data_IF_420188665291
#
_entry.id   IF_420188665291
#
_cell.length_a   1.000
_cell.length_b   1.000
_cell.length_c   1.000
_cell.angle_alpha   90.00
_cell.angle_beta   90.00
_cell.angle_gamma   90.00
#
_symmetry.space_group_name_H-M   'P 1'
#
loop_
_entity.id
_entity.type
_entity.pdbx_description
1 polymer ?
#
# COMPACT_ATOMS: atom_id res chain seq x y z
N UNK A 1 -8.41 -21.78 -7.17
CA UNK A 1 -8.21 -20.29 -6.60
C UNK A 1 -6.98 -19.62 -6.67
N UNK A 2 -5.82 -18.49 -7.35
CA UNK A 2 -4.76 -18.46 -7.04
C UNK A 2 -4.80 -17.07 -6.34
N UNK A 3 -4.22 -16.22 -5.27
CA UNK A 3 -3.79 -15.12 -4.48
C UNK A 3 -3.13 -14.62 -4.82
N UNK A 4 -2.68 -13.03 -5.25
CA UNK A 4 -1.81 -12.57 -6.06
C UNK A 4 -1.72 -11.11 -5.13
N UNK A 5 -0.42 -10.83 -4.59
CA UNK A 5 -0.48 -9.26 -4.34
C UNK A 5 0.81 -8.96 -4.89
N UNK A 6 0.32 -7.78 -4.83
CA UNK A 6 1.73 -6.57 -5.56
C UNK A 6 1.78 -5.39 -5.27
N UNK A 7 2.74 -4.83 -4.99
CA UNK A 7 3.18 -3.70 -4.64
C UNK A 7 3.63 -2.58 -5.42
N UNK A 8 3.30 -1.39 -5.76
CA UNK A 8 4.05 0.17 -6.34
C UNK A 8 5.13 0.25 -5.97
N UNK A 9 6.29 0.20 -6.47
CA UNK A 9 7.32 0.50 -5.90
C UNK A 9 7.54 2.30 -6.46
N UNK A 10 7.90 2.57 -4.95
CA UNK A 10 8.09 4.31 -5.00
C UNK A 10 7.19 5.34 -6.09
N UNK A 11 5.94 4.48 -5.45
CA UNK A 11 4.66 5.24 -5.74
C UNK A 11 4.76 6.74 -5.65
N UNK A 12 4.73 7.43 -4.65
CA UNK A 12 5.02 8.93 -4.35
C UNK A 12 5.83 9.72 -5.25
N UNK A 13 6.99 8.89 -5.68
CA UNK A 13 8.01 9.91 -5.73
C UNK A 13 8.53 9.63 -7.11
N UNK A 14 7.77 8.78 -7.75
CA UNK A 14 7.66 8.34 -8.78
C UNK A 14 6.45 8.63 -9.96
N UNK A 15 5.62 9.30 -9.34
CA UNK A 15 4.43 10.37 -10.23
C UNK A 15 4.62 10.60 -10.88
N UNK A 16 4.45 11.00 -12.27
CA UNK A 16 4.58 12.22 -13.53
C UNK A 16 3.84 13.26 -13.56
N UNK A 17 4.20 14.48 -12.92
CA UNK A 17 3.77 15.58 -12.40
C UNK A 17 2.51 15.83 -13.29
N UNK A 18 3.10 16.29 -14.17
CA UNK A 18 2.01 16.59 -15.58
C UNK A 18 0.78 16.06 -16.16
N UNK A 19 1.22 14.47 -16.25
CA UNK A 19 0.05 13.96 -16.00
C UNK A 19 -0.64 13.47 -14.49
N UNK A 20 -0.23 13.29 -14.27
CA UNK A 20 -1.05 13.39 -12.26
C UNK A 20 -2.10 14.90 -12.44
N UNK A 21 -1.21 15.70 -12.59
CA UNK A 21 -2.44 16.83 -12.55
C UNK A 21 -3.53 16.76 -14.16
N UNK A 22 -3.43 16.05 -15.09
CA UNK A 22 -4.32 16.00 -16.25
C UNK A 22 -5.08 14.87 -15.53
N UNK A 23 -5.26 14.31 -14.88
CA UNK A 23 -6.01 12.50 -14.50
C UNK A 23 -6.73 13.40 -13.07
N UNK A 24 -6.18 14.23 -12.60
CA UNK A 24 -6.32 14.78 -11.10
C UNK A 24 -7.88 15.54 -12.00
N UNK A 25 -7.61 16.49 -13.05
CA UNK A 25 -8.96 17.00 -13.95
C UNK A 25 -9.81 16.28 -14.17
N UNK A 26 -9.36 15.19 -14.88
CA UNK A 26 -10.32 13.92 -15.61
C UNK A 26 -11.22 13.38 -14.50
N UNK A 27 -10.25 13.07 -13.17
CA UNK A 27 -11.35 12.32 -11.94
C UNK A 27 -12.30 13.33 -11.25
N UNK A 28 -11.80 14.66 -11.34
CA UNK A 28 -12.93 15.41 -10.96
C UNK A 28 -14.41 15.60 -11.54
N UNK A 29 -13.93 15.94 -13.03
CA UNK A 29 -14.97 15.55 -14.10
C UNK A 29 -15.47 14.22 -13.80
N UNK A 30 -15.41 13.44 -13.68
CA UNK A 30 -15.58 12.09 -14.01
C UNK A 30 -16.66 12.04 -12.76
N UNK A 31 -16.48 12.95 -11.64
CA UNK A 31 -17.57 12.77 -10.21
C UNK A 31 -18.14 13.82 -9.88
N UNK A 32 -18.19 14.66 -11.36
CA UNK A 32 -18.80 15.87 -11.54
C UNK A 32 -18.53 17.09 -10.21
N UNK A 33 -17.44 16.92 -9.62
CA UNK A 33 -17.07 18.04 -8.74
C UNK A 33 -16.30 19.50 -9.94
N UNK A 34 -17.22 19.53 -10.28
CA UNK A 34 -17.13 21.20 -11.20
C UNK A 34 -16.50 21.98 -10.60
N UNK A 35 -17.32 22.34 -9.30
CA UNK A 35 -16.33 23.45 -8.25
C UNK A 35 -16.53 22.63 -6.56
N UNK A 36 -15.55 22.98 -6.49
CA UNK A 36 -15.15 22.76 -5.06
C UNK A 36 -15.06 23.70 -3.91
N UNK A 37 -15.79 23.54 -2.75
CA UNK A 37 -15.87 24.91 -1.84
C UNK A 37 -15.36 26.45 -2.95
N UNK A 38 -16.16 26.50 -4.05
CA UNK A 38 -15.86 27.34 -4.60
C UNK A 38 -14.88 27.85 -5.59
N UNK A 39 -14.27 26.38 -5.96
CA UNK A 39 -12.91 26.99 -6.68
C UNK A 39 -13.30 26.39 -8.15
N UNK A 40 -13.03 26.74 -9.11
CA UNK A 40 -13.10 26.14 -10.28
C UNK A 40 -12.33 24.77 -10.61
N UNK A 41 -12.18 23.92 -11.22
CA UNK A 41 -11.61 22.78 -11.82
C UNK A 41 -10.05 23.41 -12.15
N UNK A 42 -9.75 24.66 -12.92
CA UNK A 42 -8.39 25.18 -13.38
C UNK A 42 -7.95 25.62 -12.07
N UNK A 43 -8.41 26.07 -11.55
CA UNK A 43 -8.09 26.73 -9.80
C UNK A 43 -7.35 25.68 -9.15
N UNK A 44 -7.81 24.56 -9.36
CA UNK A 44 -7.65 23.61 -8.11
C UNK A 44 -6.25 22.78 -9.35
N UNK A 45 -6.43 22.73 -10.35
CA UNK A 45 -5.16 22.30 -11.20
C UNK A 45 -3.88 23.02 -10.92
N UNK A 46 -4.75 24.64 -10.67
CA UNK A 46 -3.15 25.45 -10.87
C UNK A 46 -2.85 25.59 -9.11
N UNK A 47 -3.60 25.50 -8.30
CA UNK A 47 -2.84 24.33 -7.06
C UNK A 47 -1.97 23.75 -7.17
N UNK A 48 -2.70 22.27 -7.35
CA UNK A 48 -1.69 21.29 -7.97
C UNK A 48 -0.62 21.24 -8.17
N UNK A 49 -0.40 22.18 -8.92
CA UNK A 49 0.86 22.02 -10.16
C UNK A 49 1.65 22.74 -9.46
N UNK A 50 1.27 23.90 -8.81
CA UNK A 50 2.24 24.69 -7.63
C UNK A 50 2.82 23.95 -6.42
N UNK A 51 2.11 22.66 -6.00
CA UNK A 51 2.64 22.41 -4.73
C UNK A 51 3.55 21.22 -5.24
N UNK A 52 3.42 20.39 -6.95
CA UNK A 52 3.98 19.51 -7.10
C UNK A 52 5.71 19.85 -7.80
N UNK A 53 5.41 21.26 -8.26
CA UNK A 53 7.08 22.12 -8.74
C UNK A 53 7.44 22.96 -8.00
N UNK A 54 7.02 23.35 -7.09
CA UNK A 54 7.95 24.71 -5.82
C UNK A 54 7.74 23.65 -4.69
N UNK A 55 8.69 22.14 -5.13
CA UNK A 55 9.02 21.73 -4.04
C UNK A 55 10.00 21.59 -4.04
N UNK A 56 10.88 22.43 -2.83
CA UNK A 56 12.22 23.07 -2.70
C UNK A 56 12.70 22.26 -1.19
N UNK A 57 13.72 21.27 -1.07
CA UNK A 57 14.58 21.01 0.07
C UNK A 57 15.83 21.24 -0.26
N UNK A 58 16.69 21.37 1.20
CA UNK A 58 18.03 21.09 1.52
C UNK A 58 18.15 19.80 1.67
N UNK A 59 19.61 19.90 1.04
CA UNK A 59 20.15 18.57 1.65
C UNK A 59 22.12 19.11 1.57
N UNK A 60 22.57 18.85 2.61
CA UNK A 60 24.21 18.80 2.47
C UNK A 60 24.45 20.43 2.35
N UNK A 61 23.50 21.08 2.81
CA UNK A 61 23.97 22.85 2.11
C UNK A 61 23.94 22.96 0.88
N UNK A 62 22.86 22.20 0.15
CA UNK A 62 22.69 22.54 -1.17
C UNK A 62 21.28 22.43 -1.33
N UNK A 63 20.22 23.26 -2.31
CA UNK A 63 19.00 23.33 -2.50
C UNK A 63 18.60 22.65 -3.75
N UNK A 64 17.98 21.56 -3.56
CA UNK A 64 17.63 20.97 -5.15
C UNK A 64 15.51 20.95 -4.69
N UNK A 65 15.50 21.07 -5.86
CA UNK A 65 14.05 21.14 -6.71
C UNK A 65 13.34 19.98 -7.22
N UNK A 66 12.33 19.14 -6.50
CA UNK A 66 12.03 17.80 -7.06
C UNK A 66 11.35 17.72 -8.27
N UNK A 67 11.70 17.19 -9.25
CA UNK A 67 10.87 17.53 -10.64
C UNK A 67 10.58 16.07 -11.04
N UNK A 68 10.06 15.12 -10.45
CA UNK A 68 9.12 13.72 -10.28
C UNK A 68 8.34 13.41 -9.28
N UNK A 69 7.74 12.95 -9.19
CA UNK A 69 7.23 12.83 -8.05
C UNK A 69 6.41 13.72 -7.14
N UNK A 70 5.74 13.66 -5.89
CA UNK A 70 5.45 14.51 -4.72
C UNK A 70 6.47 14.35 -3.73
N UNK A 71 6.53 15.54 -2.54
CA UNK A 71 7.32 15.19 -1.79
C UNK A 71 6.41 14.45 -0.60
N UNK A 72 7.47 13.38 -0.40
CA UNK A 72 6.95 12.48 0.55
C UNK A 72 6.26 13.06 2.08
N UNK A 73 5.08 12.64 2.49
CA UNK A 73 4.45 12.88 3.65
C UNK A 73 3.96 14.38 3.45
N UNK A 74 4.08 14.66 2.29
CA UNK A 74 2.71 15.66 1.82
C UNK A 74 1.38 15.32 1.99
N UNK A 75 -0.16 15.82 2.39
CA UNK A 75 -1.11 14.86 2.47
C UNK A 75 -1.68 14.85 1.00
N UNK A 76 -1.07 15.99 -0.09
CA UNK A 76 -1.44 15.88 -1.32
C UNK A 76 -0.68 14.89 -2.35
N UNK A 77 0.06 15.01 -1.84
CA UNK A 77 0.73 13.54 -2.68
C UNK A 77 -0.05 12.61 -2.54
N UNK A 78 -0.69 12.04 -1.31
CA UNK A 78 -0.72 11.06 -1.36
C UNK A 78 -2.43 10.89 -1.73
N UNK A 79 -2.84 12.17 -1.35
CA UNK A 79 -4.52 11.84 -2.34
C UNK A 79 -4.43 11.74 -3.54
N UNK A 80 -3.17 12.68 -4.19
CA UNK A 80 -2.86 12.81 -6.01
C UNK A 80 -2.20 11.44 -6.72
N UNK A 81 -1.64 10.70 -5.82
CA UNK A 81 -1.08 8.75 -6.04
C UNK A 81 -2.38 8.50 -5.75
N UNK A 82 -3.37 8.22 -4.82
CA UNK A 82 -4.36 7.06 -4.72
C UNK A 82 -5.32 7.72 -6.38
N UNK A 83 -5.87 8.95 -6.43
CA UNK A 83 -5.99 9.24 -7.98
C UNK A 83 -5.38 8.83 -8.98
N UNK A 84 -4.54 9.18 -9.16
CA UNK A 84 -3.28 8.68 -10.38
C UNK A 84 -3.65 6.67 -10.55
N UNK A 85 -3.50 6.02 -9.29
CA UNK A 85 -3.54 4.70 -9.31
C UNK A 85 -4.93 4.52 -9.62
N UNK A 86 -6.05 5.22 -9.24
CA UNK A 86 -7.47 4.83 -9.98
C UNK A 86 -7.71 4.59 -11.14
N UNK A 87 -6.42 6.01 -12.07
CA UNK A 87 -7.14 5.91 -13.37
C UNK A 87 -6.34 4.62 -13.95
N UNK A 88 -4.66 4.21 -13.53
CA UNK A 88 -4.07 2.80 -13.75
C UNK A 88 -4.75 1.80 -13.47
N UNK A 89 -5.50 1.47 -12.50
CA UNK A 89 -5.74 0.34 -12.40
C UNK A 89 -6.97 0.06 -12.74
N UNK A 90 -7.75 0.22 -13.44
CA UNK A 90 -9.55 0.56 -14.36
C UNK A 90 -9.69 -1.16 -15.11
N UNK A 91 -8.38 -1.15 -15.73
CA UNK A 91 -8.11 -2.30 -16.99
C UNK A 91 -8.48 -3.81 -16.01
N UNK A 92 -7.75 -3.97 -14.70
CA UNK A 92 -7.40 -4.86 -13.70
C UNK A 92 -9.11 -4.81 -13.08
N UNK A 93 -9.65 -3.70 -12.35
CA UNK A 93 -10.46 -3.70 -11.76
C UNK A 93 -11.55 -3.99 -12.51
N UNK A 94 -11.95 -3.86 -14.10
CA UNK A 94 -12.84 -4.40 -14.72
C UNK A 94 -12.37 -5.68 -15.38
N UNK A 95 -11.38 -6.49 -15.10
CA UNK A 95 -11.47 -7.58 -15.60
C UNK A 95 -11.65 -8.42 -14.23
N UNK A 96 -11.55 -8.01 -13.16
CA UNK A 96 -11.88 -8.43 -12.23
C UNK A 96 -13.08 -8.69 -11.51
N UNK A 97 -14.10 -7.37 -11.85
CA UNK A 97 -15.48 -7.11 -11.83
C UNK A 97 -16.31 -8.43 -12.73
N UNK A 98 -15.59 -8.68 -13.89
CA UNK A 98 -16.33 -9.15 -15.20
C UNK A 98 -16.06 -10.90 -14.61
N UNK A 99 -15.04 -11.12 -14.26
CA UNK A 99 -14.78 -12.72 -13.62
C UNK A 99 -15.19 -13.06 -12.14
N UNK A 100 -15.80 -12.00 -11.28
CA UNK A 100 -16.36 -12.01 -10.13
C UNK A 100 -15.15 -12.39 -9.11
N UNK A 101 -13.92 -11.91 -9.28
CA UNK A 101 -12.81 -11.64 -8.33
C UNK A 101 -12.51 -11.08 -7.73
N UNK A 102 -11.95 -11.28 -6.76
CA UNK A 102 -11.58 -10.32 -5.60
C UNK A 102 -10.79 -8.77 -6.13
N UNK A 103 -10.71 -7.88 -5.70
CA UNK A 103 -9.82 -6.52 -6.26
C UNK A 103 -9.85 -5.53 -4.68
N UNK A 104 -8.51 -5.86 -4.02
CA UNK A 104 -8.01 -4.74 -2.95
C UNK A 104 -7.43 -4.03 -3.32
N UNK A 105 -6.62 -2.50 -3.16
CA UNK A 105 -5.91 -1.80 -2.66
C UNK A 105 -5.85 -1.07 -1.51
N UNK A 106 -4.65 -1.02 -0.57
CA UNK A 106 -4.59 0.07 0.12
C UNK A 106 -3.01 0.78 0.36
N UNK A 107 -3.32 2.11 -0.60
CA UNK A 107 -2.67 3.09 -1.01
C UNK A 107 -2.07 1.84 -2.37
N UNK A 108 -0.46 1.49 -2.16
CA UNK A 108 0.28 1.14 -2.83
C UNK A 108 0.53 -1.02 -2.95
N UNK A 109 -0.14 -0.79 -1.78
CA UNK A 109 -0.44 -2.73 -1.89
C UNK A 109 -2.03 -2.97 -2.25
N UNK A 110 -1.79 -4.12 -3.16
CA UNK A 110 -2.23 -4.78 -4.02
C UNK A 110 -2.69 -6.14 -3.67
N UNK A 111 -4.02 -6.76 -3.25
CA UNK A 111 -4.37 -7.47 -3.70
C UNK A 111 -5.57 -8.37 -4.40
N UNK A 112 -5.70 -9.06 -5.36
CA UNK A 112 -6.43 -9.84 -6.17
C UNK A 112 -6.63 -11.69 -5.91
N UNK A 113 -7.32 -11.96 -6.13
CA UNK A 113 -7.92 -13.68 -6.23
C UNK A 113 -8.18 -13.55 -8.11
N UNK A 114 -7.54 -14.69 -8.75
CA UNK A 114 -7.51 -15.28 -9.67
C UNK A 114 -8.06 -16.86 -9.78
N UNK A 115 -8.95 -17.25 -10.88
CA UNK A 115 -9.05 -18.72 -11.14
C UNK A 115 -8.65 -18.90 -12.62
N UNK A 116 -7.92 -18.07 -12.94
CA UNK A 116 -7.60 -18.40 -14.48
C UNK A 116 -5.94 -19.28 -14.10
N UNK A 117 -5.18 -19.64 -15.11
CA UNK A 117 -3.84 -20.62 -15.38
C UNK A 117 -2.90 -19.26 -14.15
N UNK A 118 -1.78 -19.59 -13.59
CA UNK A 118 -0.73 -19.06 -13.16
C UNK A 118 0.07 -18.12 -14.66
N UNK A 119 -0.06 -19.09 -15.53
CA UNK A 119 0.77 -18.38 -16.47
C UNK A 119 -0.17 -16.85 -17.72
N UNK A 120 -1.68 -17.02 -17.03
CA UNK A 120 -2.24 -16.34 -17.55
C UNK A 120 -2.18 -15.11 -16.25
N UNK A 121 -2.05 -15.22 -15.48
CA UNK A 121 -2.09 -14.57 -14.46
C UNK A 121 -0.43 -13.62 -14.55
N UNK A 122 0.46 -14.10 -14.79
CA UNK A 122 1.57 -13.88 -14.85
C UNK A 122 1.59 -12.73 -16.13
N UNK A 123 1.39 -13.09 -16.88
CA UNK A 123 1.02 -12.17 -18.38
C UNK A 123 0.15 -10.55 -17.97
N UNK A 124 -1.26 -11.12 -17.38
CA UNK A 124 -1.84 -10.19 -16.57
C UNK A 124 -1.12 -9.15 -16.38
N UNK A 125 0.16 -9.62 -14.94
CA UNK A 125 0.76 -8.80 -14.13
C UNK A 125 1.40 -8.01 -15.13
N UNK A 126 2.20 -8.74 -16.19
CA UNK A 126 3.40 -8.34 -17.04
C UNK A 126 2.94 -6.98 -17.44
N UNK A 127 1.38 -7.05 -18.69
CA UNK A 127 1.14 -6.33 -18.99
C UNK A 127 0.51 -4.67 -18.03
N UNK A 128 0.37 -5.15 -16.84
CA UNK A 128 0.16 -3.94 -15.84
C UNK A 128 1.16 -3.49 -15.43
N UNK A 129 2.64 -4.56 -15.56
CA UNK A 129 4.09 -3.67 -15.10
C UNK A 129 4.44 -2.65 -16.44
N UNK A 130 3.57 -2.67 -17.44
CA UNK A 130 3.79 -2.01 -18.82
C UNK A 130 2.75 -0.85 -19.28
N UNK A 131 1.44 -0.77 -18.32
CA UNK A 131 1.17 0.46 -18.83
C UNK A 131 1.63 1.76 -18.46
N UNK A 132 2.82 1.31 -17.60
CA UNK A 132 3.14 3.00 -17.48
C UNK A 132 4.66 2.88 -17.15
N UNK A 133 5.42 3.99 -17.66
CA UNK A 133 7.16 3.75 -17.63
C UNK A 133 7.46 3.91 -16.46
N UNK A 134 6.40 4.63 -15.78
CA UNK A 134 7.24 5.36 -13.87
C UNK A 134 6.35 4.15 -13.18
N UNK A 135 5.61 3.29 -12.99
CA UNK A 135 5.04 2.85 -12.24
C UNK A 135 5.85 1.34 -13.01
N UNK A 136 6.18 0.87 -11.62
CA UNK A 136 6.82 -0.96 -11.65
C UNK A 136 6.29 -1.41 -10.50
N UNK A 137 5.89 -2.94 -10.58
CA UNK A 137 5.24 -3.47 -9.63
C UNK A 137 6.46 -4.67 -9.26
N UNK A 138 5.97 -4.99 -7.92
CA UNK A 138 6.81 -5.92 -7.35
C UNK A 138 5.60 -7.68 -7.42
N UNK A 139 5.65 -8.74 -7.36
CA UNK A 139 4.33 -9.21 -7.05
C UNK A 139 4.84 -10.59 -6.46
N UNK A 140 3.93 -11.27 -5.82
CA UNK A 140 3.48 -12.59 -4.92
C UNK A 140 2.48 -13.13 -5.24
N UNK A 141 2.89 -14.31 -6.09
CA UNK A 141 1.74 -15.50 -6.87
C UNK A 141 1.82 -16.55 -5.96
N UNK A 142 0.40 -17.10 -5.28
CA UNK A 142 0.74 -18.59 -5.17
C UNK A 142 -0.30 -18.93 -4.23
N UNK A 143 -0.60 -20.25 -3.66
CA UNK A 143 -1.76 -20.51 -3.01
C UNK A 143 -1.43 -19.97 -1.32
N UNK A 144 -0.51 -19.22 -0.90
CA UNK A 144 -0.11 -18.68 0.04
C UNK A 144 1.06 -17.49 -0.22
N UNK A 145 0.37 -16.24 0.52
CA UNK A 145 0.71 -15.02 -0.20
C UNK A 145 0.52 -14.10 1.11
N UNK A 146 1.38 -13.05 1.13
CA UNK A 146 1.20 -12.15 2.21
C UNK A 146 1.18 -10.57 1.92
N UNK A 147 0.03 -10.02 2.58
CA UNK A 147 -0.70 -8.44 2.28
C UNK A 147 -0.65 -7.95 3.98
N UNK A 148 -0.19 -6.89 3.58
CA UNK A 148 -0.01 -6.06 4.70
C UNK A 148 0.63 -6.88 5.97
N UNK A 149 0.13 -7.01 7.22
CA UNK A 149 1.19 -7.56 8.19
C UNK A 149 0.49 -9.06 8.50
N UNK A 150 -0.61 -10.03 7.32
CA UNK A 150 -1.18 -10.86 7.04
C UNK A 150 -0.77 -11.69 6.06
N UNK A 151 -0.32 -13.02 6.62
CA UNK A 151 -0.27 -14.32 5.95
C UNK A 151 -1.58 -15.00 5.56
N UNK A 152 -1.58 -15.32 3.78
CA UNK A 152 -3.01 -15.68 3.61
C UNK A 152 -2.94 -17.04 3.34
N UNK A 153 -3.32 -17.81 3.25
CA UNK A 153 -3.02 -19.32 2.34
C UNK A 153 -4.44 -19.85 2.07
N UNK A 154 -4.36 -20.25 1.21
CA UNK A 154 -6.07 -21.19 0.28
C UNK A 154 -5.63 -22.44 0.16
N UNK A 155 -6.35 -23.10 0.66
CA UNK A 155 -5.70 -25.07 0.39
C UNK A 155 -7.01 -25.40 0.23
N UNK A 156 -7.26 -25.03 -1.64
CA UNK A 156 -8.58 -25.73 -2.01
C UNK A 156 -10.32 -24.99 -2.05
N UNK A 157 -9.92 -23.86 -1.36
CA UNK A 157 -10.60 -23.04 -0.98
C UNK A 157 -10.78 -22.55 0.60
N UNK A 158 -10.69 -23.40 1.08
CA UNK A 158 -9.90 -22.98 2.86
C UNK A 158 -9.00 -21.74 3.25
N UNK A 159 -9.94 -21.00 3.11
CA UNK A 159 -8.79 -19.55 3.70
C UNK A 159 -8.50 -20.12 4.94
N UNK A 160 -6.91 -19.61 5.46
CA UNK A 160 -6.39 -20.05 6.93
C UNK A 160 -5.31 -18.71 7.05
N UNK A 161 -5.53 -17.84 8.06
CA UNK A 161 -4.58 -16.61 8.02
C UNK A 161 -3.56 -16.84 9.18
N UNK A 162 -2.18 -15.92 9.30
CA UNK A 162 -1.82 -15.64 10.45
C UNK A 162 -0.73 -14.27 10.39
N UNK A 163 -0.46 -13.58 11.58
CA UNK A 163 0.61 -12.75 11.38
C UNK A 163 1.75 -12.78 10.54
N UNK A 164 1.80 -12.10 9.49
CA UNK A 164 3.46 -12.10 8.85
C UNK A 164 4.31 -11.48 9.78
N UNK A 165 5.07 -11.67 9.33
CA UNK A 165 6.54 -10.83 9.91
C UNK A 165 7.42 -10.44 8.61
N UNK A 166 7.90 -9.64 8.08
CA UNK A 166 8.48 -9.45 7.07
C UNK A 166 10.38 -9.86 7.92
N UNK A 167 11.03 -10.73 6.56
CA UNK A 167 12.18 -10.99 7.44
C UNK A 167 13.58 -9.42 7.48
N UNK A 168 12.80 -8.87 7.27
CA UNK A 168 13.78 -7.54 7.12
C UNK A 168 13.31 -6.76 8.48
N UNK A 169 12.18 -7.46 9.42
CA UNK A 169 11.65 -6.64 10.28
C UNK A 169 12.25 -6.80 11.59
N UNK A 170 13.56 -5.83 12.12
CA UNK A 170 14.05 -6.42 13.21
C UNK A 170 13.49 -6.00 14.33
N UNK A 171 13.11 -6.91 15.16
CA UNK A 171 12.21 -7.18 16.61
C UNK A 171 12.56 -5.80 17.60
N UNK A 172 12.46 -4.21 17.09
CA UNK A 172 12.68 -3.28 17.67
C UNK A 172 11.06 -2.87 18.09
N UNK A 173 11.14 -3.47 19.37
CA UNK A 173 10.06 -2.46 20.32
C UNK A 173 10.76 -1.46 21.22
N UNK A 174 10.14 -0.79 21.83
CA UNK A 174 11.13 0.16 22.68
C UNK A 174 11.01 -0.44 23.67
N UNK A 175 12.72 0.28 24.04
CA UNK A 175 13.20 -0.70 25.59
C UNK A 175 12.65 -0.44 26.65
N UNK A 176 12.47 -1.01 27.39
CA UNK A 176 11.36 -0.68 28.86
C UNK A 176 12.19 0.39 29.99
N UNK A 177 13.21 0.70 29.46
CA UNK A 177 14.31 1.30 30.49
C UNK A 177 14.65 2.72 29.53
N UNK A 178 13.65 2.62 28.77
CA UNK A 178 13.54 4.11 27.69
C UNK A 178 12.62 5.20 28.64
N UNK A 179 12.68 6.58 28.53
CA UNK A 179 11.95 7.32 29.06
C UNK A 179 10.51 7.51 28.42
N UNK A 180 10.10 6.46 28.00
CA UNK A 180 8.65 6.77 27.43
C UNK A 180 7.13 6.69 28.40
N UNK A 181 6.36 7.19 28.36
CA UNK A 181 4.96 7.07 29.82
C UNK A 181 4.56 5.61 29.19
N UNK A 182 4.36 4.76 30.77
CA UNK A 182 3.92 3.74 30.91
C UNK A 182 3.31 3.14 29.71
N UNK A 183 1.83 3.85 29.58
CA UNK A 183 0.82 3.34 28.66
C UNK A 183 1.43 3.04 27.47
N UNK A 184 2.59 3.52 26.46
CA UNK A 184 3.10 2.85 25.32
C UNK A 184 3.81 1.31 25.78
N UNK A 185 4.14 1.21 26.84
CA UNK A 185 4.58 -0.11 26.70
C UNK A 185 3.51 -1.22 26.85
N UNK A 186 2.14 -0.66 27.53
CA UNK A 186 1.26 -1.44 27.52
C UNK A 186 0.35 -1.75 26.02
N UNK A 187 0.69 -0.34 25.31
CA UNK A 187 0.01 -0.47 24.20
C UNK A 187 0.98 -1.70 23.52
N UNK A 188 2.44 -1.27 23.15
CA UNK A 188 2.83 -2.59 22.44
C UNK A 188 2.50 -3.57 23.02
N UNK A 189 1.67 -4.26 24.22
CA UNK A 189 1.69 -5.53 24.40
C UNK A 189 0.30 -5.74 23.87
N UNK A 190 -1.02 -5.29 24.33
CA UNK A 190 -1.92 -4.92 24.04
C UNK A 190 -2.33 -5.25 22.68
N UNK A 191 -1.68 -3.76 21.35
CA UNK A 191 -1.83 -4.19 20.57
C UNK A 191 -1.32 -5.74 19.64
N UNK A 192 0.10 -5.92 19.86
CA UNK A 192 0.17 -7.37 19.60
C UNK A 192 -0.43 -8.70 19.52
N UNK A 193 -0.97 -8.25 20.69
CA UNK A 193 -2.02 -9.45 21.23
C UNK A 193 -3.12 -9.51 20.42
N UNK A 194 -3.71 -8.79 20.19
CA UNK A 194 -5.17 -8.25 19.69
C UNK A 194 -4.65 -8.33 18.10
N UNK A 195 -3.35 -7.84 17.36
CA UNK A 195 -2.99 -8.36 16.30
C UNK A 195 -2.87 -9.97 16.17
N UNK A 196 -2.55 -10.47 16.92
CA UNK A 196 -2.53 -12.10 17.03
C UNK A 196 -3.72 -12.89 16.97
N UNK A 197 -4.99 -12.34 17.94
CA UNK A 197 -6.15 -12.85 18.01
C UNK A 197 -6.66 -12.37 16.55
N UNK A 198 -7.03 -11.35 15.80
CA UNK A 198 -7.45 -10.84 14.97
C UNK A 198 -7.03 -11.38 13.66
N UNK A 199 -5.41 -11.98 13.38
CA UNK A 199 -5.08 -12.20 12.31
C UNK A 199 -4.92 -13.55 11.82
N UNK A 200 -5.03 -14.33 13.33
CA UNK A 200 -4.19 -16.15 13.13
C UNK A 200 -6.12 -16.62 12.96
N UNK A 201 -6.29 -17.32 12.12
CA UNK A 201 -7.64 -18.28 12.01
C UNK A 201 -7.50 -19.47 12.45
N UNK A 202 -6.30 -19.77 12.81
CA UNK A 202 -6.31 -21.46 13.97
C UNK A 202 -5.23 -21.12 15.11
N UNK A 203 -6.07 -21.88 16.46
CA UNK A 203 -5.08 -21.89 17.32
C UNK A 203 -3.91 -22.03 17.55
N UNK A 204 -3.40 -23.14 16.64
CA UNK A 204 -1.38 -22.93 16.24
C UNK A 204 -0.94 -21.74 15.91
N UNK A 205 -1.38 -21.02 15.02
CA UNK A 205 -1.04 -20.11 14.63
C UNK A 205 -1.02 -18.55 15.55
N UNK A 206 -2.47 -18.83 16.53
CA UNK A 206 -2.15 -17.41 17.70
C UNK A 206 -1.53 -18.03 18.80
N UNK A 207 -1.27 -19.51 18.76
CA UNK A 207 0.00 -19.76 19.57
C UNK A 207 1.31 -19.47 19.44
N UNK A 208 1.80 -19.89 18.22
CA UNK A 208 2.95 -19.57 17.39
C UNK A 208 3.14 -18.12 17.43
N UNK A 209 2.12 -17.07 17.30
CA UNK A 209 2.37 -15.70 17.07
C UNK A 209 2.81 -15.23 18.85
N UNK A 210 2.20 -16.16 19.80
CA UNK A 210 2.26 -15.97 21.24
C UNK A 210 3.41 -15.91 21.28
N UNK A 211 4.30 -17.17 21.45
CA UNK A 211 5.80 -17.45 21.66
C UNK A 211 6.48 -16.50 20.97
N UNK A 212 6.09 -16.26 19.70
CA UNK A 212 7.19 -14.95 18.95
C UNK A 212 7.41 -13.51 19.95
N UNK A 213 6.31 -13.26 19.86
CA UNK A 213 6.01 -12.27 21.33
C UNK A 213 6.60 -12.26 22.34
N UNK A 214 6.56 -13.20 22.69
CA UNK A 214 6.71 -13.72 24.50
C UNK A 214 8.75 -13.69 24.37
N UNK A 215 8.80 -14.23 23.14
CA UNK A 215 10.35 -13.81 22.54
C UNK A 215 10.70 -12.56 22.48
N UNK A 216 10.52 -12.04 21.29
CA UNK A 216 10.36 -10.51 21.33
C UNK A 216 10.66 -9.78 22.40
N UNK A 217 9.61 -9.84 23.37
CA UNK A 217 9.41 -9.06 24.57
C UNK A 217 11.26 -9.47 25.98
N UNK A 218 11.26 -10.26 25.89
CA UNK A 218 13.02 -11.49 26.73
C UNK A 218 14.04 -10.86 25.90
N UNK A 219 13.73 -10.24 24.48
CA UNK A 219 15.01 -10.04 23.84
C UNK A 219 15.50 -8.31 24.29
N UNK A 220 13.72 -7.82 24.60
CA UNK A 220 14.15 -6.83 23.93
C UNK A 220 15.04 -6.02 25.52
N UNK A 221 15.99 -6.09 25.43
CA UNK A 221 17.24 -5.54 26.60
C UNK A 221 17.36 -3.43 26.63
#
# INVERSE_FOLDING_TARGET
>A
THLCTFDITDLYTMLPQEESIAILKQFLIRFNQTHTRGMSINTIESLARIVLTENVFIYGNKYYRQIKGGAMGSPFTLTLANIFMWHWEQKLVEKQKASNELYGRYIDDIFLTSNDSIESLHDMLENANNYHLNIKLTREVGSCVSFLDVQINNQDGNITTSVYHKEASEPYIVPFKSDHPRHIFENIITTSLLRAIRYSSTLQAFNHEIRALKLMLIYNR
#
